data_IF_361260710739
#
_entry.id   IF_361260710739
#
_cell.length_a   1.000
_cell.length_b   1.000
_cell.length_c   1.000
_cell.angle_alpha   90.00
_cell.angle_beta   90.00
_cell.angle_gamma   90.00
#
_symmetry.space_group_name_H-M   'P 1'
#
loop_
_entity.id
_entity.type
_entity.pdbx_description
1 polymer ?
#
# COMPACT_ATOMS: atom_id res chain seq x y z
N UNK A 1 -37.78 3.04 6.54
CA UNK A 1 -36.64 2.08 6.61
C UNK A 1 -36.04 2.37 5.12
N UNK A 2 -36.24 2.97 4.33
CA UNK A 2 -35.27 3.04 3.07
C UNK A 2 -33.91 3.98 3.30
N UNK A 3 -34.39 5.25 3.76
CA UNK A 3 -33.13 6.29 4.24
C UNK A 3 -32.15 5.90 4.65
N UNK A 4 -32.09 5.15 5.98
CA UNK A 4 -30.89 4.37 5.81
C UNK A 4 -30.04 3.63 5.17
N UNK A 5 -30.80 2.69 4.15
CA UNK A 5 -30.20 1.87 2.86
C UNK A 5 -29.42 2.83 1.94
N UNK A 6 -30.35 4.39 1.37
CA UNK A 6 -29.74 5.49 0.59
C UNK A 6 -28.21 5.66 0.85
N UNK A 7 -28.28 6.23 2.64
CA UNK A 7 -27.11 6.73 3.19
C UNK A 7 -25.98 5.65 3.14
N UNK A 8 -26.17 4.14 3.37
CA UNK A 8 -25.02 3.47 3.30
C UNK A 8 -24.79 2.96 1.96
N UNK A 9 -25.50 3.12 1.12
CA UNK A 9 -24.67 3.01 -0.19
C UNK A 9 -24.45 4.00 -0.98
N UNK A 10 -24.86 5.26 -0.62
CA UNK A 10 -23.68 6.47 -0.48
C UNK A 10 -22.60 6.56 -0.12
N UNK A 11 -22.72 6.09 1.46
CA UNK A 11 -21.03 5.89 1.70
C UNK A 11 -20.14 5.07 1.35
N UNK A 12 -21.03 3.51 0.71
CA UNK A 12 -19.89 2.49 -0.14
C UNK A 12 -19.03 3.30 -0.95
N UNK A 13 -19.72 3.91 -1.86
CA UNK A 13 -19.26 5.05 -3.03
C UNK A 13 -18.13 6.47 -2.75
N UNK A 14 -18.16 6.38 -1.49
CA UNK A 14 -17.55 7.08 -0.91
C UNK A 14 -16.12 6.32 0.29
N UNK A 15 -16.37 5.34 -0.22
CA UNK A 15 -14.80 4.25 0.42
C UNK A 15 -14.02 4.68 -0.76
N UNK A 16 -13.01 6.04 -0.04
CA UNK A 16 -11.87 6.54 -0.95
C UNK A 16 -10.88 5.10 -1.50
N UNK A 17 -10.42 5.36 -2.27
CA UNK A 17 -9.79 4.44 -2.94
C UNK A 17 -8.97 4.04 -2.08
N UNK A 18 -9.00 2.18 -1.90
CA UNK A 18 -7.99 2.22 -0.79
C UNK A 18 -6.49 2.35 -0.98
N UNK A 19 -6.03 3.45 0.28
CA UNK A 19 -4.83 3.97 0.24
C UNK A 19 -3.52 3.77 -0.30
N UNK A 20 -3.85 2.74 -1.35
CA UNK A 20 -2.53 2.13 -2.44
C UNK A 20 -2.40 2.92 -2.84
N UNK A 21 -1.43 4.09 -2.02
CA UNK A 21 -0.36 4.72 -3.17
C UNK A 21 -0.19 4.02 -3.63
N UNK A 22 0.04 4.30 -5.68
CA UNK A 22 0.78 3.69 -6.41
C UNK A 22 2.03 3.49 -6.25
N UNK A 23 2.57 2.93 -5.93
CA UNK A 23 4.37 3.24 -5.80
C UNK A 23 4.51 2.49 -6.92
N UNK A 24 5.72 3.04 -7.98
CA UNK A 24 7.00 2.92 -8.63
C UNK A 24 6.96 0.53 -8.55
N UNK A 25 7.09 0.20 -9.37
CA UNK A 25 7.37 -1.29 -9.50
C UNK A 25 9.06 -1.12 -9.39
N UNK A 26 9.09 -1.84 -8.22
CA UNK A 26 11.03 -2.08 -8.62
C UNK A 26 11.32 -3.68 -9.31
N UNK A 27 12.46 -3.69 -9.01
CA UNK A 27 13.67 -4.90 -9.56
C UNK A 27 14.07 -5.68 -7.99
N UNK A 28 14.28 -7.10 -8.67
CA UNK A 28 14.50 -7.89 -7.50
C UNK A 28 16.04 -7.74 -6.67
N UNK A 29 16.21 -7.38 -5.74
CA UNK A 29 17.33 -6.76 -5.27
C UNK A 29 17.42 -5.29 -4.48
N UNK A 30 16.51 -4.28 -5.06
CA UNK A 30 15.65 -3.08 -4.97
C UNK A 30 16.06 -2.52 -3.91
N UNK A 31 16.10 -1.38 -3.20
CA UNK A 31 15.78 -0.85 -2.27
C UNK A 31 13.93 -0.55 -2.16
N UNK A 32 13.11 -1.29 -1.68
CA UNK A 32 12.00 -0.79 -1.71
C UNK A 32 11.34 -0.33 -0.46
N UNK A 33 12.03 -0.04 0.45
CA UNK A 33 12.19 0.95 1.51
C UNK A 33 12.95 1.63 2.23
N UNK A 34 12.62 2.73 3.09
CA UNK A 34 13.81 3.36 4.00
C UNK A 34 13.18 3.46 5.12
N UNK A 35 14.37 3.96 6.19
CA UNK A 35 13.63 3.47 7.64
C UNK A 35 14.34 4.86 8.17
N UNK A 36 13.46 5.57 8.71
CA UNK A 36 13.46 6.98 9.87
C UNK A 36 13.42 7.02 11.08
N UNK A 37 13.76 6.63 11.58
CA UNK A 37 14.45 6.33 13.08
C UNK A 37 13.30 4.73 13.35
N UNK A 38 12.02 5.26 13.98
CA UNK A 38 11.09 3.52 14.27
C UNK A 38 10.03 3.25 12.97
N UNK A 39 10.19 4.23 12.31
CA UNK A 39 9.07 4.23 10.97
C UNK A 39 9.69 3.79 9.74
N UNK A 40 9.35 2.55 8.73
CA UNK A 40 8.90 2.37 7.96
C UNK A 40 8.54 2.70 6.52
N UNK A 41 9.46 3.37 5.92
CA UNK A 41 8.48 4.03 4.73
C UNK A 41 8.68 3.13 3.35
N UNK A 42 7.62 3.35 2.78
CA UNK A 42 7.79 2.27 0.86
C UNK A 42 8.44 3.20 0.16
N UNK A 43 8.90 2.69 -0.96
CA UNK A 43 9.43 3.59 -2.13
C UNK A 43 8.70 2.70 -3.44
N UNK A 44 8.40 1.42 -3.32
CA UNK A 44 8.40 1.03 -4.35
C UNK A 44 7.29 -0.34 -4.28
N UNK A 45 6.85 -0.89 -5.30
CA UNK A 45 6.25 -2.12 -5.13
C UNK A 45 7.19 -3.32 -6.10
N UNK A 46 7.61 -4.54 -4.45
CA UNK A 46 8.71 -5.45 -5.26
C UNK A 46 7.54 -6.43 -6.22
N UNK A 47 8.57 -7.07 -7.38
CA UNK A 47 7.94 -7.63 -8.15
C UNK A 47 7.08 -9.12 -7.81
N UNK A 48 6.33 -9.84 -8.38
CA UNK A 48 5.80 -11.23 -7.88
C UNK A 48 7.34 -12.13 -7.77
N UNK A 49 6.75 -12.65 -6.82
CA UNK A 49 7.48 -13.87 -6.55
C UNK A 49 8.90 -13.39 -5.15
N UNK A 50 8.97 -11.84 -5.32
CA UNK A 50 9.42 -11.26 -3.70
C UNK A 50 8.40 -10.28 -3.19
N UNK A 51 9.26 -9.95 -2.01
CA UNK A 51 9.14 -8.84 -0.60
C UNK A 51 9.65 -8.26 -0.28
N UNK A 52 9.17 -6.87 0.00
CA UNK A 52 9.82 -6.08 0.84
C UNK A 52 10.76 -5.94 1.96
N UNK A 53 11.81 -6.99 2.81
CA UNK A 53 12.62 -7.69 3.74
C UNK A 53 12.59 -6.26 4.50
N UNK A 54 12.49 -6.05 5.54
CA UNK A 54 12.16 -4.88 6.79
C UNK A 54 13.17 -4.54 7.28
N UNK A 55 14.06 -5.77 7.41
CA UNK A 55 15.40 -5.56 8.16
C UNK A 55 16.39 -5.17 7.00
N UNK A 56 16.55 -5.47 5.49
CA UNK A 56 17.19 -5.29 4.80
C UNK A 56 16.70 -3.76 3.65
N UNK A 57 15.53 -3.88 3.88
CA UNK A 57 14.80 -2.96 3.04
C UNK A 57 15.23 -2.90 1.40
N UNK A 58 14.93 -4.29 1.24
CA UNK A 58 15.01 -4.67 -0.14
C UNK A 58 14.12 -5.58 -0.38
N UNK A 59 13.74 -5.85 -1.80
CA UNK A 59 12.95 -7.28 -2.42
C UNK A 59 13.98 -8.48 -2.73
N UNK A 60 13.22 -9.36 -1.84
CA UNK A 60 13.87 -10.54 -1.71
C UNK A 60 12.94 -11.44 -1.56
#
# INVERSE_FOLDING_TARGET
IEALQEVLEKLKSKRGPHYEKKFGQCDAGEQCAVRKGARIGKLCDCPRGTSCNSFLLKCL
#
